data_IF_591004617892
#
_entry.id   IF_591004617892
#
_cell.length_a   1.000
_cell.length_b   1.000
_cell.length_c   1.000
_cell.angle_alpha   90.00
_cell.angle_beta   90.00
_cell.angle_gamma   90.00
#
_symmetry.space_group_name_H-M   'P 1'
#
loop_
_entity.id
_entity.type
_entity.pdbx_description
1 polymer ?
#
# COMPACT_ATOMS: atom_id res chain seq x y z
N UNK A 1 -27.14 23.73 14.70
CA UNK A 1 -26.21 23.02 13.49
C UNK A 1 -25.21 22.98 13.23
N UNK A 2 -24.22 21.61 14.02
CA UNK A 2 -22.79 21.75 13.79
C UNK A 2 -22.83 21.32 12.31
N UNK A 3 -22.12 21.95 11.45
CA UNK A 3 -21.56 22.31 9.72
C UNK A 3 -20.58 21.21 10.31
N UNK A 4 -20.49 20.18 10.43
CA UNK A 4 -19.11 19.07 9.84
C UNK A 4 -18.79 18.68 8.53
N UNK A 5 -18.80 19.63 7.41
CA UNK A 5 -18.12 19.72 6.29
C UNK A 5 -16.97 18.65 6.34
N UNK A 6 -16.80 17.90 6.32
CA UNK A 6 -15.90 16.53 5.92
C UNK A 6 -15.41 17.47 4.84
N UNK A 7 -14.17 18.21 4.87
CA UNK A 7 -12.53 18.70 4.08
C UNK A 7 -12.25 17.56 3.58
N UNK A 8 -12.10 16.44 3.88
CA UNK A 8 -11.82 14.94 3.16
C UNK A 8 -12.48 14.91 1.98
N UNK A 9 -14.55 15.10 2.19
CA UNK A 9 -14.94 14.84 1.20
C UNK A 9 -14.69 16.34 -0.75
N UNK A 10 -14.23 17.08 0.67
CA UNK A 10 -14.58 18.23 -0.67
C UNK A 10 -13.10 18.18 -1.56
N UNK A 11 -11.92 17.30 -0.45
CA UNK A 11 -10.67 17.27 -1.36
C UNK A 11 -10.31 16.22 -1.84
N UNK A 12 -11.49 14.80 -2.02
CA UNK A 12 -11.45 13.80 -2.99
C UNK A 12 -12.02 14.23 -3.99
N UNK A 13 -13.20 15.06 -3.98
CA UNK A 13 -13.38 15.81 -5.14
C UNK A 13 -13.15 16.82 -6.03
N UNK A 14 -11.80 17.62 -5.68
CA UNK A 14 -11.33 18.67 -6.32
C UNK A 14 -9.71 18.01 -6.36
N UNK A 15 -9.54 16.66 -6.12
CA UNK A 15 -8.36 15.54 -6.87
C UNK A 15 -8.97 14.97 -7.57
N UNK A 16 -10.10 14.92 -8.38
CA UNK A 16 -10.59 13.84 -9.40
C UNK A 16 -10.13 14.29 -10.21
N UNK A 17 -9.23 15.22 -10.76
CA UNK A 17 -8.67 15.65 -12.74
C UNK A 17 -7.00 15.22 -12.14
N UNK A 18 -6.98 15.34 -11.17
CA UNK A 18 -5.44 14.39 -10.67
C UNK A 18 -5.28 13.37 -10.34
N UNK A 19 -6.12 12.45 -10.72
CA UNK A 19 -6.05 10.92 -10.03
C UNK A 19 -6.07 10.39 -8.42
N UNK A 20 -6.86 11.14 -7.41
CA UNK A 20 -7.14 10.86 -6.35
C UNK A 20 -7.75 10.09 -5.27
N UNK A 21 -8.13 8.83 -6.38
CA UNK A 21 -8.85 7.80 -5.53
C UNK A 21 -8.36 7.23 -4.80
N UNK A 22 -9.07 6.12 -3.65
CA UNK A 22 -8.58 5.69 -2.77
C UNK A 22 -7.56 4.69 -3.03
N UNK A 23 -8.04 4.22 -3.94
CA UNK A 23 -6.75 3.26 -4.78
C UNK A 23 -5.01 4.05 -5.33
N UNK A 24 -5.21 5.14 -5.97
CA UNK A 24 -3.96 5.72 -6.45
C UNK A 24 -3.46 6.40 -4.98
N UNK A 25 -3.69 6.79 -3.89
CA UNK A 25 -3.50 7.81 -3.19
C UNK A 25 -3.40 7.02 -1.78
N UNK A 26 -3.95 6.02 -1.79
CA UNK A 26 -3.72 5.05 -0.20
C UNK A 26 -3.27 3.57 -0.40
N UNK A 27 -3.98 3.30 -1.42
CA UNK A 27 -3.59 2.16 -1.95
C UNK A 27 -2.39 1.81 -2.54
N UNK A 28 -1.59 2.56 -3.10
CA UNK A 28 -0.17 2.59 -3.67
C UNK A 28 0.78 2.57 -2.43
N UNK A 29 0.27 2.92 -1.30
CA UNK A 29 1.63 2.32 0.05
C UNK A 29 1.30 0.86 0.34
N UNK A 30 0.19 0.25 0.15
CA UNK A 30 -0.62 -1.09 0.47
C UNK A 30 0.13 -1.91 -0.70
N UNK A 31 -0.27 -1.29 -1.94
CA UNK A 31 0.61 -2.29 -3.17
C UNK A 31 2.41 -2.44 -3.04
N UNK A 32 2.93 -1.22 -2.73
CA UNK A 32 4.42 -1.14 -2.64
C UNK A 32 4.49 -1.97 -1.81
N UNK A 33 3.79 -2.34 -0.26
CA UNK A 33 4.00 -3.16 0.46
C UNK A 33 4.28 -4.41 0.57
N UNK A 34 3.06 -4.83 -0.32
CA UNK A 34 3.09 -6.53 -0.96
C UNK A 34 3.83 -6.72 -2.04
N UNK A 35 4.06 -6.05 -3.09
CA UNK A 35 5.03 -6.15 -3.86
C UNK A 35 6.25 -5.96 -3.87
N UNK A 36 6.59 -5.04 -3.02
CA UNK A 36 8.03 -5.09 -2.63
C UNK A 36 8.50 -6.51 -1.82
N UNK A 37 7.56 -7.62 -0.78
CA UNK A 37 8.01 -8.75 -0.17
C UNK A 37 7.77 -9.42 -1.14
N UNK A 38 7.06 -9.78 -1.89
CA UNK A 38 6.18 -10.83 -2.69
C UNK A 38 6.69 -11.07 -4.49
N UNK A 39 6.76 -9.54 -4.63
CA UNK A 39 7.07 -9.48 -6.34
C UNK A 39 5.80 -9.04 -6.88
N UNK A 40 5.72 -9.40 -8.06
CA UNK A 40 3.74 -9.08 -8.88
C UNK A 40 3.50 -9.96 -9.23
N UNK A 41 1.65 -9.78 -8.56
CA UNK A 41 1.06 -10.47 -8.17
C UNK A 41 0.21 -11.24 -9.95
N UNK A 42 0.07 -12.72 -10.22
CA UNK A 42 -0.30 -13.32 -11.32
C UNK A 42 -1.81 -12.33 -11.51
N UNK A 43 -2.78 -12.10 -10.74
CA UNK A 43 -3.96 -11.35 -11.32
C UNK A 43 -4.50 -10.47 -9.90
N UNK A 44 -4.98 -9.59 -10.58
CA UNK A 44 -5.52 -8.27 -9.86
C UNK A 44 -6.89 -8.08 -10.08
N UNK A 45 -7.87 -7.86 -9.39
CA UNK A 45 -9.39 -7.66 -8.44
C UNK A 45 -9.62 -6.47 -7.63
N UNK A 46 -10.10 -5.49 -8.16
CA UNK A 46 -10.65 -4.30 -7.52
C UNK A 46 -11.94 -4.05 -7.99
N UNK A 47 -12.71 -4.27 -6.29
CA UNK A 47 -14.03 -3.84 -6.15
C UNK A 47 -14.09 -2.79 -5.24
N UNK A 48 -14.28 -1.82 -6.43
CA UNK A 48 -14.77 -0.12 -5.59
C UNK A 48 -15.69 0.38 -5.81
N UNK A 49 -16.07 0.96 -4.56
CA UNK A 49 -17.06 2.17 -4.38
C UNK A 49 -16.49 3.73 -5.16
N UNK A 50 -17.56 3.54 -6.25
CA UNK A 50 -17.02 4.78 -7.18
C UNK A 50 -18.29 5.92 -6.86
N UNK A 51 -17.33 7.40 -6.90
CA UNK A 51 -18.62 8.54 -6.49
C UNK A 51 -17.90 9.30 -7.70
N UNK A 52 -18.94 10.19 -8.41
CA UNK A 52 -18.49 11.14 -9.58
C UNK A 52 -17.24 10.88 -10.78
N UNK A 53 -17.22 9.53 -10.65
CA UNK A 53 -15.98 8.43 -11.84
C UNK A 53 -14.40 8.50 -11.07
N UNK A 54 -14.68 8.42 -9.38
CA UNK A 54 -13.32 7.72 -9.02
C UNK A 54 -13.82 6.98 -7.62
N UNK A 55 -12.96 6.73 -7.66
CA UNK A 55 -13.09 5.82 -5.97
C UNK A 55 -13.16 5.96 -4.70
N UNK A 56 -13.98 5.99 -3.70
CA UNK A 56 -13.79 6.90 -2.12
C UNK A 56 -13.56 5.65 -1.52
N UNK A 57 -13.66 4.43 -1.50
CA UNK A 57 -13.23 3.24 -0.97
C UNK A 57 -12.91 2.11 -1.82
N UNK A 58 -12.39 0.84 -1.77
CA UNK A 58 -12.74 -1.01 -2.12
C UNK A 58 -11.83 -1.68 -2.00
N UNK A 59 -11.95 -2.75 -2.52
CA UNK A 59 -10.81 -3.94 -1.70
C UNK A 59 -10.57 -4.59 -2.95
N UNK A 60 -9.24 -4.52 -2.91
CA UNK A 60 -8.16 -5.05 -3.86
C UNK A 60 -7.47 -6.25 -3.46
N UNK A 61 -7.89 -7.55 -4.35
CA UNK A 61 -7.31 -8.73 -4.38
C UNK A 61 -5.99 -8.92 -5.29
N UNK A 62 -5.10 -9.33 -4.77
CA UNK A 62 -4.05 -9.86 -5.18
C UNK A 62 -3.63 -11.45 -5.19
N UNK A 63 -3.59 -11.98 -6.52
CA UNK A 63 -3.46 -13.15 -6.20
C UNK A 63 -1.93 -13.58 -6.82
N UNK A 64 -1.78 -14.97 -6.48
CA UNK A 64 -0.28 -15.39 -6.30
C UNK A 64 -0.75 -16.64 -6.23
N UNK A 65 0.82 -17.44 -6.81
CA UNK A 65 0.71 -18.75 -7.50
C UNK A 65 0.18 -19.84 -5.77
N UNK A 66 0.41 -19.43 -4.83
CA UNK A 66 0.20 -20.30 -3.65
C UNK A 66 -0.75 -19.33 -2.19
N UNK A 67 -0.71 -17.94 -2.38
CA UNK A 67 -1.60 -17.38 -1.64
C UNK A 67 -2.21 -16.17 -2.47
N UNK A 68 -2.79 -15.63 -1.13
CA UNK A 68 -3.74 -14.06 -2.01
C UNK A 68 -3.58 -13.14 -0.63
N UNK A 69 -3.22 -12.01 -1.49
CA UNK A 69 -3.20 -10.52 -0.61
C UNK A 69 -4.31 -9.66 -1.12
N UNK A 70 -4.77 -9.57 0.31
CA UNK A 70 -5.90 -8.27 0.46
C UNK A 70 -5.96 -6.78 0.73
N UNK A 71 -5.86 -6.08 -0.12
CA UNK A 71 -6.15 -4.50 0.36
C UNK A 71 -7.34 -4.32 0.79
N UNK A 72 -7.28 -3.22 1.80
CA UNK A 72 -8.89 -2.67 1.96
C UNK A 72 -8.25 -0.69 1.91
N UNK A 73 -8.85 -0.08 1.38
CA UNK A 73 -8.41 1.19 1.01
C UNK A 73 -9.49 1.88 1.07
N UNK A 74 -9.75 3.40 2.09
CA UNK A 74 -10.96 3.97 2.30
C UNK A 74 -10.48 5.54 2.84
N UNK A 75 -11.23 6.55 1.75
CA UNK A 75 -11.26 8.09 2.24
C UNK A 75 -12.57 8.20 2.56
N UNK A 76 -13.69 7.43 2.70
CA UNK A 76 -14.91 7.70 2.80
C UNK A 76 -15.50 7.16 4.59
N UNK A 77 -14.17 6.96 4.90
CA UNK A 77 -14.68 5.92 5.81
C UNK A 77 -12.90 5.40 6.92
N UNK A 78 -12.98 5.35 8.44
CA UNK A 78 -11.60 4.75 8.60
C UNK A 78 -11.42 3.26 9.74
N UNK A 79 -10.54 2.99 9.48
CA UNK A 79 -10.29 1.50 10.58
C UNK A 79 -9.46 1.87 10.96
N UNK A 80 -8.55 1.40 12.32
CA UNK A 80 -7.26 0.87 12.38
C UNK A 80 -6.34 0.13 11.55
N UNK A 81 -5.01 0.87 10.97
CA UNK A 81 -4.15 -0.02 10.37
C UNK A 81 -3.35 -0.94 10.95
N UNK A 82 -3.61 -1.90 9.91
CA UNK A 82 -2.79 -3.03 10.40
C UNK A 82 -2.39 -4.06 9.23
N UNK A 83 -1.56 -5.26 9.71
CA UNK A 83 -1.03 -5.71 8.36
C UNK A 83 -0.89 -7.06 9.05
N UNK A 84 -0.99 -7.72 8.41
CA UNK A 84 -1.40 -9.19 8.91
C UNK A 84 -0.55 -10.37 7.42
N UNK A 85 0.63 -11.12 8.32
CA UNK A 85 1.02 -12.08 6.86
C UNK A 85 0.77 -13.64 7.54
N UNK A 86 -0.49 -13.93 7.00
CA UNK A 86 -0.39 -15.49 7.76
C UNK A 86 0.46 -16.56 7.31
N UNK A 87 1.25 -17.49 7.83
CA UNK A 87 1.87 -18.62 7.58
C UNK A 87 1.37 -19.87 8.34
N UNK A 88 2.14 -21.14 7.92
CA UNK A 88 1.55 -22.40 8.72
C UNK A 88 2.75 -22.64 10.14
N UNK A 89 3.53 -21.51 10.74
CA UNK A 89 3.73 -21.48 12.05
C UNK A 89 3.25 -20.65 12.96
N UNK A 90 2.48 -19.50 12.27
CA UNK A 90 1.80 -18.80 13.05
C UNK A 90 1.94 -17.61 12.31
N UNK A 91 1.31 -16.01 12.35
CA UNK A 91 0.91 -15.28 11.39
C UNK A 91 1.82 -13.73 12.28
N UNK A 92 2.38 -12.86 10.80
CA UNK A 92 2.79 -11.65 11.69
C UNK A 92 1.77 -10.40 11.69
N UNK A 93 2.09 -9.68 12.57
CA UNK A 93 1.49 -8.47 12.91
C UNK A 93 1.89 -7.10 12.42
N UNK A 94 1.50 -6.18 12.23
CA UNK A 94 2.29 -4.92 11.94
C UNK A 94 1.02 -4.23 12.42
N UNK A 95 1.01 -3.25 13.79
CA UNK A 95 -0.12 -2.39 14.21
C UNK A 95 0.09 -1.00 13.70
N UNK A 96 0.75 -0.52 12.33
CA UNK A 96 0.78 0.42 12.08
C UNK A 96 0.54 0.86 10.07
N UNK A 97 0.67 1.90 9.69
CA UNK A 97 0.23 2.78 8.59
C UNK A 97 1.80 1.58 7.33
N UNK A 98 1.41 1.41 6.17
CA UNK A 98 2.18 0.22 5.45
C UNK A 98 3.96 1.89 5.44
N UNK A 99 3.56 2.90 5.04
CA UNK A 99 4.25 3.98 5.10
C UNK A 99 5.22 4.03 6.75
N UNK A 100 4.98 3.13 7.58
CA UNK A 100 5.39 3.46 8.50
C UNK A 100 5.58 2.17 9.44
N UNK A 101 6.74 1.45 9.33
CA UNK A 101 6.75 0.26 10.54
C UNK A 101 7.16 0.78 12.00
N UNK A 102 6.62 0.66 12.74
CA UNK A 102 6.25 0.85 14.26
C UNK A 102 6.84 -0.23 14.95
N UNK A 103 7.30 -1.00 14.16
CA UNK A 103 7.32 -2.74 14.86
C UNK A 103 6.38 -3.66 14.40
N UNK A 104 7.07 -5.33 14.46
CA UNK A 104 6.44 -5.97 13.97
C UNK A 104 6.32 -7.33 14.75
N UNK A 105 5.62 -7.94 15.19
CA UNK A 105 4.86 -9.08 16.30
C UNK A 105 4.99 -10.52 15.25
N UNK A 106 5.63 -11.37 15.90
CA UNK A 106 5.65 -12.72 15.04
C UNK A 106 4.79 -13.22 16.56
N UNK A 107 3.62 -13.72 16.32
CA UNK A 107 2.17 -14.53 16.88
C UNK A 107 2.73 -16.32 16.70
N UNK A 108 3.70 -17.00 17.04
CA UNK A 108 3.49 -18.38 16.77
C UNK A 108 2.09 -19.45 17.03
N UNK A 109 1.55 -20.25 16.41
CA UNK A 109 1.21 -21.55 16.99
C UNK A 109 1.41 -21.83 18.49
N UNK A 110 2.41 -21.97 18.63
CA UNK A 110 3.02 -22.32 20.07
C UNK A 110 4.51 -21.64 20.12
N UNK A 111 4.38 -21.79 21.66
CA UNK A 111 5.40 -20.58 21.93
C UNK A 111 4.61 -19.28 22.76
N UNK A 112 6.21 -18.18 22.96
CA UNK A 112 5.48 -16.79 23.43
C UNK A 112 6.56 -16.19 21.73
N UNK A 113 5.28 -14.82 22.10
CA UNK A 113 5.30 -13.99 20.90
C UNK A 113 6.88 -12.97 21.10
N UNK A 114 6.77 -12.87 19.98
CA UNK A 114 8.50 -11.82 19.15
C UNK A 114 7.94 -11.02 18.91
N UNK A 115 8.84 -9.91 19.50
CA UNK A 115 8.47 -8.54 18.84
C UNK A 115 10.16 -8.00 18.44
N UNK A 116 9.65 -6.88 17.19
CA UNK A 116 11.36 -6.61 16.35
C UNK A 116 10.48 -5.16 15.88
N UNK A 117 11.92 -4.89 16.43
CA UNK A 117 11.59 -3.29 15.99
C UNK A 117 13.15 -2.36 15.84
N UNK A 118 12.93 -2.92 14.11
CA UNK A 118 14.55 -2.32 13.76
C UNK A 118 14.72 -0.73 13.82
N UNK A 119 13.23 -0.06 13.84
CA UNK A 119 13.73 1.73 13.74
C UNK A 119 13.23 2.39 14.79
N UNK A 120 13.64 1.58 15.86
CA UNK A 120 13.03 1.99 17.35
C UNK A 120 14.15 3.32 17.47
N UNK A 121 13.83 4.72 18.06
CA UNK A 121 14.65 5.17 17.88
C UNK A 121 14.98 6.17 17.26
N UNK A 122 15.21 5.66 15.95
CA UNK A 122 15.05 6.33 14.87
C UNK A 122 14.26 7.80 14.15
N UNK A 123 14.57 8.72 13.81
CA UNK A 123 13.18 9.65 12.87
C UNK A 123 12.64 8.53 11.97
N UNK A 124 11.08 9.70 11.59
CA UNK A 124 10.63 8.77 10.23
C UNK A 124 11.64 8.94 9.15
N UNK A 125 11.89 7.94 7.72
CA UNK A 125 12.09 7.84 6.88
C UNK A 125 13.75 8.12 6.76
N UNK A 126 14.34 8.05 8.25
CA UNK A 126 15.87 7.97 8.55
C UNK A 126 16.62 6.68 7.40
N UNK A 127 15.60 5.74 7.70
CA UNK A 127 16.51 4.46 6.57
C UNK A 127 15.99 4.91 5.11
N UNK A 128 15.11 5.64 5.00
CA UNK A 128 15.11 5.68 3.62
C UNK A 128 16.07 6.79 2.60
N UNK A 129 16.25 7.96 3.65
CA UNK A 129 17.15 8.64 3.54
C UNK A 129 18.56 8.04 2.77
N UNK A 130 19.12 7.63 4.64
CA UNK A 130 20.29 6.55 4.81
C UNK A 130 20.67 5.47 3.31
N UNK A 131 19.44 4.47 3.00
CA UNK A 131 19.62 3.67 1.55
C UNK A 131 20.07 4.35 0.95
N UNK A 132 19.11 5.59 0.68
CA UNK A 132 18.95 6.66 -0.92
C UNK A 132 20.93 7.00 -0.57
N UNK A 133 21.33 7.34 0.35
CA UNK A 133 22.64 8.60 0.08
C UNK A 133 23.69 7.56 -0.08
N UNK A 134 23.69 6.50 0.78
CA UNK A 134 24.38 5.43 0.46
C UNK A 134 24.13 4.55 -1.15
N UNK A 135 23.43 4.58 -2.03
CA UNK A 135 23.40 4.58 -3.45
C UNK A 135 24.08 5.04 -3.93
N UNK A 136 23.71 6.46 -3.79
CA UNK A 136 24.67 7.73 -4.66
C UNK A 136 26.30 7.03 -4.24
N UNK A 137 26.68 7.22 -2.76
CA UNK A 137 28.14 7.46 -2.86
C UNK A 137 28.63 6.11 -3.24
N UNK A 138 28.10 5.13 -3.15
CA UNK A 138 28.70 4.01 -3.27
C UNK A 138 28.07 3.24 -5.17
N UNK A 139 27.81 4.60 -5.96
CA UNK A 139 27.06 4.23 -7.46
C UNK A 139 26.37 2.90 -7.75
N UNK A 140 25.83 2.56 -6.54
CA UNK A 140 24.92 1.05 -6.42
C UNK A 140 24.08 1.40 -7.50
N UNK A 141 24.20 1.24 -9.34
CA UNK A 141 22.83 1.09 -10.14
C UNK A 141 21.96 -0.28 -10.02
N UNK A 142 22.88 -1.61 -9.87
CA UNK A 142 22.15 -2.89 -9.41
C UNK A 142 20.82 -2.29 -8.11
N UNK A 143 20.90 -1.34 -6.96
CA UNK A 143 20.05 -1.33 -6.06
C UNK A 143 18.78 -0.24 -7.11
N UNK A 144 19.24 0.70 -7.90
CA UNK A 144 18.07 1.36 -8.38
C UNK A 144 17.54 1.15 -9.61
N UNK A 145 18.22 -0.22 -10.10
CA UNK A 145 17.40 -0.63 -11.04
C UNK A 145 16.45 -1.56 -10.36
N UNK A 146 16.53 -2.13 -9.51
CA UNK A 146 16.04 -2.82 -8.40
C UNK A 146 14.82 -2.31 -7.74
N UNK A 147 15.10 -1.16 -7.54
CA UNK A 147 13.78 -0.09 -7.16
C UNK A 147 13.05 0.45 -7.80
N UNK A 148 13.66 0.79 -9.33
CA UNK A 148 12.77 1.45 -10.59
C UNK A 148 11.60 0.32 -11.05
N UNK A 149 12.31 -1.42 -10.71
CA UNK A 149 11.32 -2.38 -11.19
C UNK A 149 10.26 -2.70 -10.31
N UNK A 150 10.43 -2.15 -9.08
CA UNK A 150 9.42 -2.58 -7.95
C UNK A 150 8.55 -1.27 -7.94
N UNK A 151 9.44 0.03 -8.49
CA UNK A 151 7.85 0.70 -9.04
C UNK A 151 7.27 0.83 -10.31
N UNK A 152 7.92 0.26 -10.94
CA UNK A 152 7.14 -0.19 -12.18
C UNK A 152 6.27 -1.30 -11.80
N UNK A 153 6.20 -2.33 -11.17
CA UNK A 153 5.57 -3.39 -11.17
C UNK A 153 4.32 -2.90 -10.06
N UNK A 154 4.72 -1.89 -8.85
CA UNK A 154 3.73 -1.50 -8.12
C UNK A 154 2.65 -0.79 -9.03
N UNK A 155 3.43 0.35 -10.33
CA UNK A 155 2.01 1.25 -11.12
C UNK A 155 1.53 0.18 -11.74
N UNK A 156 1.99 -0.91 -12.34
CA UNK A 156 1.19 -2.20 -13.23
C UNK A 156 0.02 -2.43 -12.51
N UNK A 157 -0.03 -2.86 -11.46
CA UNK A 157 -0.68 -3.31 -10.44
C UNK A 157 -2.05 -2.51 -10.31
N UNK A 158 -1.49 -1.13 -9.91
CA UNK A 158 -2.92 0.13 -9.38
C UNK A 158 -3.21 0.13 -10.99
N UNK A 159 -2.60 0.34 -12.23
CA UNK A 159 -3.16 0.61 -13.49
C UNK A 159 -4.27 -0.75 -13.86
N UNK A 160 -3.85 -1.76 -13.77
CA UNK A 160 -4.77 -2.83 -13.35
C UNK A 160 -5.87 -2.89 -12.69
N UNK A 161 -5.64 -2.39 -11.67
CA UNK A 161 -6.98 -2.74 -10.60
C UNK A 161 -7.81 -1.62 -10.93
N UNK A 162 -7.73 -0.18 -11.18
CA UNK A 162 -8.36 0.81 -11.69
C UNK A 162 -9.00 0.47 -13.02
N UNK A 163 -8.55 -0.43 -14.08
CA UNK A 163 -8.91 -0.62 -14.95
C UNK A 163 -10.34 -1.67 -14.87
N UNK A 164 -9.83 -2.33 -14.29
CA UNK A 164 -10.59 -3.64 -14.08
C UNK A 164 -12.22 -3.19 -12.88
N UNK A 165 -11.45 -1.88 -12.21
CA UNK A 165 -12.98 -1.50 -11.57
C UNK A 165 -13.49 -0.11 -12.49
N UNK A 166 -13.06 0.04 -13.76
CA UNK A 166 -13.94 0.97 -14.62
C UNK A 166 -13.35 2.24 -14.40
N UNK A 167 -12.65 2.87 -13.83
CA UNK A 167 -11.77 3.74 -13.38
C UNK A 167 -11.07 4.08 -14.87
N UNK A 168 -11.49 5.15 -14.95
CA UNK A 168 -10.69 5.78 -16.74
C UNK A 168 -9.91 6.95 -16.41
N UNK A 169 -8.66 7.34 -16.85
CA UNK A 169 -8.49 8.71 -16.97
C UNK A 169 -8.45 9.57 -18.26
N UNK A 170 -8.20 10.69 -18.17
CA UNK A 170 -8.41 11.44 -19.66
C UNK A 170 -6.94 10.90 -20.27
N UNK A 171 -5.90 10.62 -19.77
CA UNK A 171 -4.72 9.76 -20.19
C UNK A 171 -5.00 8.40 -20.99
N UNK A 172 -5.87 8.27 -20.56
CA UNK A 172 -6.08 6.34 -21.12
C UNK A 172 -6.84 6.19 -22.99
N UNK A 173 -6.23 7.09 -23.33
CA UNK A 173 -6.42 7.10 -24.52
C UNK A 173 -6.00 5.75 -25.71
#
# INVERSE_FOLDING_TARGET
>A
STRVRSSAASDVYKRQACAGGALMDLGVYNVSYVVGLFGSPNKVHYAANITRGIDTSGVLTMEYRSFKAVSINAKDSSSPARYIIQGTKGYLLQKSTANFCGGVTFHPYKGKEEHFNLSAGRPRQAAEFHAFARAIESEDMELCSRMLDTSVAVSRVLETARRDAGIRFTTDL
#
